data_IF_867642469106
#
_entry.id   IF_867642469106
#
_cell.length_a   1.000
_cell.length_b   1.000
_cell.length_c   1.000
_cell.angle_alpha   90.00
_cell.angle_beta   90.00
_cell.angle_gamma   90.00
#
_symmetry.space_group_name_H-M   'P 1'
#
loop_
_entity.id
_entity.type
_entity.pdbx_description
1 polymer ?
#
# COMPACT_ATOMS: atom_id res chain seq x y z
N UNK A 1 -0.01 -24.01 20.01
CA UNK A 1 0.11 -22.83 20.22
C UNK A 1 -0.61 -21.81 19.35
N UNK A 2 -1.58 -21.12 19.86
CA UNK A 2 -2.60 -20.28 19.08
C UNK A 2 -1.40 -19.19 18.22
N UNK A 3 -1.32 -18.87 16.76
CA UNK A 3 -0.81 -18.22 16.38
C UNK A 3 -1.15 -16.27 16.96
N UNK A 4 0.00 -15.79 17.17
CA UNK A 4 -0.27 -14.01 17.58
C UNK A 4 -1.24 -13.58 16.79
N UNK A 5 -1.93 -12.61 16.88
CA UNK A 5 -2.90 -11.58 16.18
C UNK A 5 -1.54 -10.84 14.68
N UNK A 6 -0.81 -10.53 15.24
CA UNK A 6 0.34 -10.12 14.59
C UNK A 6 1.20 -11.17 13.68
N UNK A 7 1.24 -12.15 13.61
CA UNK A 7 1.98 -13.38 12.78
C UNK A 7 0.45 -13.51 11.86
N UNK A 8 -0.71 -13.20 11.92
CA UNK A 8 -1.76 -13.92 11.10
C UNK A 8 -1.94 -12.13 9.83
N UNK A 9 -1.05 -11.23 9.73
CA UNK A 9 -1.26 -10.06 9.07
C UNK A 9 -0.24 -9.68 8.63
N UNK A 10 -0.49 -10.08 7.23
CA UNK A 10 0.79 -9.54 5.78
C UNK A 10 1.25 -7.64 6.37
N UNK A 11 2.44 -7.47 6.63
CA UNK A 11 2.71 -6.41 5.90
C UNK A 11 3.52 -6.16 4.53
N UNK A 12 3.42 -5.20 3.59
CA UNK A 12 4.01 -4.90 2.88
C UNK A 12 4.42 -3.63 2.64
N UNK A 13 5.54 -3.04 2.62
CA UNK A 13 5.88 -1.92 2.36
C UNK A 13 6.01 -1.76 0.49
N UNK A 14 5.54 -0.69 -0.10
CA UNK A 14 5.46 -0.77 -1.74
C UNK A 14 6.12 0.52 -2.54
N UNK A 15 7.13 0.44 -3.01
CA UNK A 15 7.18 2.09 -3.61
C UNK A 15 6.96 1.64 -5.01
N UNK A 16 5.97 3.12 -6.01
CA UNK A 16 6.08 2.82 -7.05
C UNK A 16 6.09 3.91 -8.01
N UNK A 17 7.40 3.24 -9.19
CA UNK A 17 7.66 4.75 -10.00
C UNK A 17 7.31 4.58 -11.41
N UNK A 18 7.17 5.90 -11.40
CA UNK A 18 6.74 6.16 -13.01
C UNK A 18 5.75 7.66 -13.09
N UNK A 19 4.67 7.53 -13.87
CA UNK A 19 3.66 8.26 -14.22
C UNK A 19 3.26 8.32 -12.51
N UNK A 20 3.29 8.53 -11.50
CA UNK A 20 1.86 8.45 -10.71
C UNK A 20 1.65 9.18 -9.33
N UNK A 21 2.52 10.71 -10.19
CA UNK A 21 1.55 11.96 -8.86
C UNK A 21 1.05 12.82 -9.81
N UNK A 22 0.10 13.58 -9.32
CA UNK A 22 -0.66 14.47 -10.09
C UNK A 22 -2.00 14.01 -10.56
N UNK A 23 -2.24 12.88 -10.69
CA UNK A 23 -3.30 11.93 -11.05
C UNK A 23 -4.17 11.14 -10.42
N UNK A 24 -3.92 11.76 -8.67
CA UNK A 24 -5.03 11.50 -7.68
C UNK A 24 -4.70 9.83 -7.32
N UNK A 25 -3.33 9.25 -7.53
CA UNK A 25 -2.79 7.99 -7.46
C UNK A 25 -3.33 7.59 -5.65
N UNK A 26 -3.03 8.51 -4.90
CA UNK A 26 -3.01 8.43 -3.46
C UNK A 26 -4.38 8.45 -3.10
N UNK A 27 -5.40 9.02 -4.23
CA UNK A 27 -6.51 9.32 -3.38
C UNK A 27 -7.56 7.30 -3.79
N UNK A 28 -7.11 7.22 -4.82
CA UNK A 28 -7.54 6.30 -5.68
C UNK A 28 -6.92 5.10 -4.42
N UNK A 29 -5.85 4.94 -4.17
CA UNK A 29 -5.51 3.97 -3.12
C UNK A 29 -6.34 3.89 -2.04
N UNK A 30 -6.50 5.04 -1.13
CA UNK A 30 -7.14 4.85 0.04
C UNK A 30 -8.89 4.25 -0.17
N UNK A 31 -9.51 4.69 -1.26
CA UNK A 31 -10.38 3.98 -1.44
C UNK A 31 -10.75 2.35 -1.61
N UNK A 32 -9.54 2.10 -2.79
CA UNK A 32 -9.61 0.50 -2.75
C UNK A 32 -9.18 -0.20 -1.92
N UNK A 33 -8.13 0.76 -0.69
CA UNK A 33 -7.98 -0.06 0.34
C UNK A 33 -9.23 -0.28 1.35
N UNK A 34 -9.74 0.47 1.46
CA UNK A 34 -10.97 0.60 2.10
C UNK A 34 -12.05 -0.57 1.89
N UNK A 35 -11.90 -0.98 0.33
CA UNK A 35 -12.84 -2.32 -0.06
C UNK A 35 -12.68 -3.48 -0.26
N UNK A 36 -11.43 -3.10 0.32
CA UNK A 36 -10.32 -4.76 0.56
C UNK A 36 -10.13 -4.81 2.40
N UNK A 37 -10.55 -4.09 3.23
CA UNK A 37 -10.18 -4.09 4.69
C UNK A 37 -8.98 -4.04 5.12
N UNK A 38 -7.98 -2.75 3.98
CA UNK A 38 -6.77 -2.59 4.45
C UNK A 38 -6.07 -1.39 5.25
N UNK A 39 -5.46 -1.44 5.90
CA UNK A 39 -5.09 -0.39 6.76
C UNK A 39 -3.72 -0.08 6.45
N UNK A 40 -3.33 1.06 6.81
CA UNK A 40 -1.59 1.43 6.63
C UNK A 40 -1.76 2.95 6.06
N UNK A 41 -0.97 3.56 5.07
CA UNK A 41 -0.91 4.86 4.61
C UNK A 41 -0.02 4.88 2.99
N UNK A 42 -0.48 5.71 2.39
CA UNK A 42 0.33 5.86 0.97
C UNK A 42 0.63 7.50 1.09
N UNK A 43 1.98 7.84 0.38
CA UNK A 43 2.50 9.45 0.47
C UNK A 43 3.50 9.25 -0.82
N UNK A 44 3.26 10.57 -1.51
CA UNK A 44 4.10 10.98 -2.76
C UNK A 44 5.74 10.90 -2.10
N UNK A 45 6.76 10.61 -2.57
CA UNK A 45 8.01 11.19 -2.41
C UNK A 45 8.09 12.43 -3.02
N UNK A 46 9.23 13.25 -3.04
CA UNK A 46 9.69 14.23 -3.97
C UNK A 46 10.52 13.93 -4.97
N UNK A 47 11.25 12.49 -5.21
CA UNK A 47 11.79 11.91 -6.51
C UNK A 47 10.91 11.52 -7.64
N UNK A 48 9.46 11.70 -7.14
CA UNK A 48 8.26 11.39 -8.04
C UNK A 48 7.58 9.78 -7.61
N UNK A 49 8.21 9.05 -7.18
CA UNK A 49 7.87 8.10 -6.42
C UNK A 49 6.36 8.05 -5.70
N UNK A 50 5.34 6.97 -5.65
CA UNK A 50 4.58 6.68 -4.57
C UNK A 50 5.02 5.69 -3.53
N UNK A 51 4.74 5.97 -2.35
CA UNK A 51 5.21 4.93 -1.02
C UNK A 51 3.84 4.02 -0.65
N UNK A 52 3.69 3.41 -0.46
CA UNK A 52 2.74 2.88 0.43
C UNK A 52 3.17 2.04 1.55
N UNK A 53 2.24 1.76 2.49
CA UNK A 53 2.40 0.23 3.53
C UNK A 53 1.18 0.01 3.58
N UNK A 54 1.07 -1.25 3.45
CA UNK A 54 -0.46 -2.07 3.36
C UNK A 54 -0.59 -3.32 4.44
N UNK A 55 -1.51 -3.05 5.39
CA UNK A 55 -1.46 -4.34 6.46
C UNK A 55 -3.22 -4.52 6.86
N UNK A 56 -3.48 -6.20 6.46
CA UNK A 56 -3.72 -6.83 6.34
C UNK A 56 -4.54 -8.46 6.06
N UNK A 57 -5.39 -9.21 5.80
CA UNK A 57 -5.15 -10.63 5.20
C UNK A 57 -4.28 -10.40 3.97
N UNK A 58 -4.00 -11.57 4.14
CA UNK A 58 -2.59 -12.27 2.77
C UNK A 58 -3.35 -11.73 1.43
N UNK A 59 -4.61 -12.13 0.98
CA UNK A 59 -4.97 -12.28 0.38
C UNK A 59 -5.81 -10.99 0.12
N UNK A 60 -6.17 -10.17 0.57
CA UNK A 60 -6.42 -8.51 0.70
C UNK A 60 -5.37 -7.62 0.60
N UNK A 61 -3.74 -7.89 0.82
CA UNK A 61 -2.99 -7.23 0.61
C UNK A 61 -2.10 -7.36 -0.56
N UNK A 62 -2.19 -8.76 -0.88
CA UNK A 62 -1.72 -9.35 -2.72
C UNK A 62 -2.84 -8.62 -3.47
N UNK A 63 -3.68 -8.56 -3.40
CA UNK A 63 -4.76 -8.53 -4.21
C UNK A 63 -4.48 -6.69 -4.55
N UNK A 64 -4.49 -5.62 -3.29
CA UNK A 64 -3.95 -4.51 -3.48
C UNK A 64 -2.80 -4.05 -3.98
N UNK A 65 -1.90 -4.74 -3.63
CA UNK A 65 -0.49 -4.95 -4.70
C UNK A 65 -0.56 -4.90 -6.20
N UNK A 66 -1.39 -6.14 -6.34
CA UNK A 66 -1.45 -6.43 -8.01
C UNK A 66 -2.28 -5.68 -8.58
N UNK A 67 -3.55 -4.58 -7.97
CA UNK A 67 -4.27 -3.49 -8.41
C UNK A 67 -3.60 -1.59 -8.37
N UNK A 68 -2.04 -1.64 -7.42
CA UNK A 68 -1.62 -0.85 -6.93
C UNK A 68 -0.43 -0.62 -8.62
N UNK A 69 -0.11 -2.16 -9.14
CA UNK A 69 0.86 -2.03 -10.85
C UNK A 69 -0.51 -1.71 -11.62
N UNK A 70 -1.10 -2.29 -12.08
CA UNK A 70 -1.83 -2.01 -13.19
C UNK A 70 -3.24 -1.86 -13.12
N UNK A 71 -4.00 -1.39 -12.26
CA UNK A 71 -5.47 -1.24 -11.51
C UNK A 71 -5.66 0.04 -11.82
N UNK A 72 -4.98 0.99 -12.20
CA UNK A 72 -5.33 2.64 -12.27
C UNK A 72 -4.80 3.01 -14.04
N UNK A 73 -6.17 3.32 -14.77
CA UNK A 73 -5.67 3.49 -16.26
C UNK A 73 -5.06 4.63 -16.52
N UNK A 74 -5.01 5.56 -15.34
CA UNK A 74 -4.25 6.92 -15.84
C UNK A 74 -2.94 7.07 -15.29
N UNK A 75 -2.54 5.76 -14.33
CA UNK A 75 -1.03 5.61 -14.07
C UNK A 75 -0.49 5.14 -14.71
N UNK A 76 0.90 5.36 -15.40
CA UNK A 76 1.81 3.98 -15.81
C UNK A 76 3.13 4.23 -14.93
N UNK A 77 3.07 2.74 -14.38
CA UNK A 77 3.94 2.01 -13.10
C UNK A 77 4.92 1.34 -14.26
N UNK A 78 6.07 1.95 -14.07
CA UNK A 78 7.57 1.66 -14.85
C UNK A 78 8.37 0.00 -14.12
N UNK A 79 8.03 0.84 -12.22
CA UNK A 79 8.83 -0.22 -11.55
C UNK A 79 7.89 0.15 -9.95
N UNK A 80 8.05 -1.15 -9.48
CA UNK A 80 7.34 -1.42 -8.37
C UNK A 80 8.52 -2.22 -8.08
N UNK A 81 8.78 -2.02 -6.64
CA UNK A 81 9.48 -2.20 -5.34
C UNK A 81 8.51 -2.90 -4.16
N UNK A 82 8.54 -4.46 -3.91
CA UNK A 82 8.02 -4.74 -2.61
C UNK A 82 8.41 -5.25 -2.10
N UNK A 83 8.58 -4.87 -0.38
CA UNK A 83 9.17 -5.29 0.75
C UNK A 83 8.27 -5.86 1.87
N UNK A 84 8.24 -7.07 2.24
CA UNK A 84 7.41 -8.09 3.11
C UNK A 84 7.72 -7.59 4.82
N UNK A 85 7.08 -6.78 5.13
CA UNK A 85 7.92 -6.56 7.11
C UNK A 85 7.25 -7.80 7.92
N UNK A 86 8.58 -8.19 8.70
CA UNK A 86 8.23 -9.40 9.62
C UNK A 86 7.99 -8.27 10.92
N UNK A 87 6.71 -9.08 12.11
CA UNK A 87 6.66 -8.39 13.10
C UNK A 87 7.60 -8.06 13.92
N UNK A 88 8.17 -7.35 15.05
CA UNK A 88 7.35 -6.50 15.11
C UNK A 88 6.82 -5.28 14.48
N UNK A 89 5.60 -4.85 14.22
CA UNK A 89 5.34 -3.47 13.07
C UNK A 89 4.25 -2.66 13.65
N UNK A 90 4.13 -1.16 13.56
CA UNK A 90 3.17 -0.53 13.81
C UNK A 90 1.81 -1.22 13.52
N UNK A 91 0.76 -0.75 14.04
CA UNK A 91 -0.89 -1.38 13.75
C UNK A 91 -1.08 0.27 13.12
N UNK A 92 -2.27 0.23 11.80
CA UNK A 92 -3.08 1.04 11.82
C UNK A 92 -4.61 0.85 11.54
N UNK A 93 -5.50 1.63 12.52
CA UNK A 93 -7.08 1.70 12.18
C UNK A 93 -7.99 1.87 10.81
N UNK A 94 -6.85 2.47 9.86
CA UNK A 94 -7.53 2.74 8.74
C UNK A 94 -6.68 3.17 8.02
N UNK A 95 -6.72 3.58 6.43
CA UNK A 95 -6.17 3.45 5.55
C UNK A 95 -5.55 5.07 5.11
N UNK A 96 -4.24 5.85 5.23
CA UNK A 96 -5.12 7.42 5.00
C UNK A 96 -3.77 7.85 4.57
N UNK A 97 -3.96 9.00 3.44
CA UNK A 97 -2.70 9.62 2.74
C UNK A 97 -2.08 10.41 4.15
N UNK A 98 -0.46 10.09 4.10
CA UNK A 98 0.03 10.56 5.17
C UNK A 98 0.93 12.28 4.34
N UNK A 99 1.87 13.17 4.93
CA UNK A 99 2.61 14.05 4.43
C UNK A 99 3.54 13.52 3.48
N UNK A 100 3.95 14.05 2.66
CA UNK A 100 5.05 13.81 1.51
C UNK A 100 6.27 13.83 2.51
N UNK A 101 6.98 12.54 1.26
CA UNK A 101 8.44 12.10 2.10
C UNK A 101 9.58 12.79 1.33
#
# INVERSE_FOLDING_TARGET
MAKEPDDLIKTLLIRVHGTVQGIGYRAACVQHAQSLDITGWVRNHADGSVEALLQGAATAVNEMRDWMADGMPAALVDRMEVEELAPPFARFDDFRQVADG
#
